data_IF_331874393480
#
_entry.id   IF_331874393480
#
_cell.length_a   1.000
_cell.length_b   1.000
_cell.length_c   1.000
_cell.angle_alpha   90.00
_cell.angle_beta   90.00
_cell.angle_gamma   90.00
#
_symmetry.space_group_name_H-M   'P 1'
#
loop_
_entity.id
_entity.type
_entity.pdbx_description
1 polymer ?
#
# COMPACT_ATOMS: atom_id res chain seq x y z
N UNK A 1 11.98 -36.26 -2.35
CA UNK A 1 10.53 -35.59 -1.39
C UNK A 1 10.92 -34.35 -0.56
N UNK A 2 12.18 -33.94 -0.96
CA UNK A 2 11.96 -32.28 -0.30
C UNK A 2 11.10 -31.03 -1.28
N UNK A 3 10.20 -31.01 -2.42
CA UNK A 3 9.53 -30.60 -3.58
C UNK A 3 8.81 -30.34 -2.44
N UNK A 4 7.54 -30.94 -2.24
CA UNK A 4 6.86 -30.99 -1.39
C UNK A 4 6.22 -30.58 -0.27
N UNK A 5 7.40 -30.70 0.46
CA UNK A 5 8.01 -30.15 1.73
C UNK A 5 7.82 -28.25 1.19
N UNK A 6 8.55 -27.76 0.66
CA UNK A 6 8.22 -26.41 0.50
C UNK A 6 6.97 -26.15 -0.21
N UNK A 7 6.12 -26.74 -0.77
CA UNK A 7 4.61 -26.39 -1.25
C UNK A 7 3.93 -26.39 -0.03
N UNK A 8 4.38 -27.03 0.75
CA UNK A 8 3.27 -27.07 2.01
C UNK A 8 3.20 -26.34 2.84
N UNK A 9 4.68 -26.09 3.37
CA UNK A 9 5.07 -24.74 3.63
C UNK A 9 4.67 -23.41 3.25
N UNK A 10 4.62 -23.23 1.99
CA UNK A 10 3.89 -22.08 1.31
C UNK A 10 2.76 -22.02 1.46
N UNK A 11 1.83 -22.78 1.59
CA UNK A 11 0.16 -22.86 1.26
C UNK A 11 0.36 -22.84 3.24
N UNK A 12 0.81 -23.42 4.08
CA UNK A 12 0.90 -23.14 5.21
C UNK A 12 0.85 -21.23 5.78
N UNK A 13 1.90 -20.98 5.07
CA UNK A 13 2.46 -19.50 5.57
C UNK A 13 1.38 -18.51 5.18
N UNK A 14 0.76 -18.40 3.83
CA UNK A 14 0.12 -17.94 3.01
C UNK A 14 -1.35 -18.04 2.84
N UNK A 15 -1.79 -19.24 2.90
CA UNK A 15 -2.99 -19.55 2.37
C UNK A 15 -4.19 -19.71 3.39
N UNK A 16 -3.49 -20.48 4.62
CA UNK A 16 -3.78 -20.63 5.85
C UNK A 16 -4.33 -19.29 6.45
N UNK A 17 -3.67 -18.39 6.51
CA UNK A 17 -4.38 -17.32 7.19
C UNK A 17 -4.28 -15.77 6.63
N UNK A 18 -5.54 -15.37 7.16
CA UNK A 18 -5.63 -13.87 6.38
C UNK A 18 -4.82 -12.56 7.05
N UNK A 19 -3.72 -13.27 8.04
CA UNK A 19 -3.13 -12.34 8.50
C UNK A 19 -1.56 -11.96 7.71
N UNK A 20 -1.54 -13.24 6.68
CA UNK A 20 -0.12 -13.06 5.81
C UNK A 20 -0.67 -13.54 4.44
N UNK A 21 -1.83 -13.43 3.78
CA UNK A 21 -2.33 -13.05 2.85
C UNK A 21 -1.36 -12.43 1.48
N UNK A 22 -1.45 -12.72 0.51
CA UNK A 22 -0.35 -11.56 -0.29
C UNK A 22 -1.23 -10.81 -1.13
N UNK A 23 -2.53 -10.62 -0.80
CA UNK A 23 -3.20 -9.82 -1.76
C UNK A 23 -3.42 -7.71 -0.63
N UNK A 24 -2.11 -7.43 -1.31
CA UNK A 24 -2.38 -5.61 -0.66
C UNK A 24 -3.79 -5.23 -0.27
N UNK A 25 -4.76 -4.99 -1.37
CA UNK A 25 -6.10 -4.25 -1.07
C UNK A 25 -6.78 -4.94 -0.17
N UNK A 26 -6.35 -6.37 0.70
CA UNK A 26 -7.55 -6.29 1.42
C UNK A 26 -7.04 -6.13 2.81
N UNK A 27 -5.52 -5.66 3.06
CA UNK A 27 -4.82 -4.96 4.54
C UNK A 27 -5.44 -3.43 4.72
N UNK A 28 -5.98 -3.13 3.58
CA UNK A 28 -6.13 -1.37 3.05
C UNK A 28 -7.86 -1.65 2.46
N UNK A 29 -8.28 -2.32 2.07
CA UNK A 29 -9.71 -2.30 1.99
C UNK A 29 -10.68 -3.13 2.60
N UNK A 30 -10.15 -4.25 2.94
CA UNK A 30 -10.58 -5.70 3.69
C UNK A 30 -11.77 -6.22 2.40
N UNK A 31 -12.36 -6.91 3.35
CA UNK A 31 -13.87 -7.45 2.56
C UNK A 31 -14.69 -6.33 2.01
N UNK A 32 -14.70 -5.42 1.38
CA UNK A 32 -15.59 -4.14 1.29
C UNK A 32 -16.15 -3.61 0.11
N UNK A 33 -17.05 -3.12 -0.80
CA UNK A 33 -17.74 -2.44 -1.94
C UNK A 33 -16.01 -1.60 -2.44
N UNK A 34 -15.14 -1.10 -1.74
CA UNK A 34 -13.88 -0.17 -1.81
C UNK A 34 -12.99 -1.07 -2.53
N UNK A 35 -12.96 -2.40 -1.72
CA UNK A 35 -11.78 -3.45 -2.91
C UNK A 35 -11.66 -3.66 -3.78
N UNK A 36 -13.38 -3.82 -4.48
CA UNK A 36 -13.52 -3.74 -6.49
C UNK A 36 -13.24 -3.12 -6.82
N UNK A 37 -13.37 -1.75 -6.29
CA UNK A 37 -12.46 -0.38 -6.93
C UNK A 37 -10.93 -0.55 -7.33
N UNK A 38 -10.51 -0.94 -6.04
CA UNK A 38 -8.57 -0.96 -6.21
C UNK A 38 -8.45 -2.11 -6.74
N UNK A 39 -9.34 -3.35 -7.01
CA UNK A 39 -9.32 -4.29 -7.97
C UNK A 39 -9.05 -4.09 -9.17
N UNK A 40 -10.18 -3.44 -10.03
CA UNK A 40 -10.55 -3.03 -11.22
C UNK A 40 -9.17 -1.58 -11.58
N UNK A 41 -8.98 -0.68 -10.64
CA UNK A 41 -8.20 0.22 -10.82
C UNK A 41 -6.43 -0.41 -11.50
N UNK A 42 -5.95 -1.40 -10.42
CA UNK A 42 -4.49 -2.17 -10.53
C UNK A 42 -4.70 -2.87 -12.14
N UNK A 43 -6.27 -3.79 -12.36
CA UNK A 43 -6.08 -4.45 -13.62
C UNK A 43 -6.45 -3.47 -14.86
N UNK A 44 -6.87 -2.08 -14.40
CA UNK A 44 -6.90 -1.22 -15.71
C UNK A 44 -5.14 -0.38 -15.91
N UNK A 45 -4.72 -0.12 -14.97
CA UNK A 45 -3.06 -0.15 -14.72
C UNK A 45 -1.92 -0.83 -15.71
N UNK A 46 -2.95 -2.30 -15.50
CA UNK A 46 -1.90 -3.26 -15.80
C UNK A 46 -2.52 -3.53 -17.91
N UNK A 47 -3.72 -3.16 -18.35
CA UNK A 47 -3.99 -3.23 -19.27
C UNK A 47 -3.74 -1.97 -20.38
N UNK A 48 -2.98 -0.76 -19.66
CA UNK A 48 -2.97 0.76 -20.09
C UNK A 48 -1.63 0.60 -20.23
N UNK A 49 -0.81 -0.73 -19.63
CA UNK A 49 0.92 -0.73 -20.26
C UNK A 49 0.78 -2.30 -21.23
N UNK A 50 -0.18 -2.90 -21.32
CA UNK A 50 0.14 -3.53 -22.69
C UNK A 50 0.29 -5.21 -21.54
N UNK A 51 -0.38 -5.32 -20.50
CA UNK A 51 -0.11 -6.34 -20.01
C UNK A 51 -1.76 -7.08 -19.26
N UNK A 52 -1.49 -8.61 -19.40
CA UNK A 52 -2.43 -8.94 -18.91
C UNK A 52 -2.43 -10.26 -18.19
N UNK A 53 -2.49 -10.33 -16.72
CA UNK A 53 -2.10 -10.99 -15.73
C UNK A 53 -3.23 -12.51 -15.85
N UNK A 54 -3.17 -13.76 -15.79
CA UNK A 54 -3.90 -15.14 -15.76
C UNK A 54 -5.13 -14.46 -15.03
N UNK A 55 -6.14 -15.40 -16.01
CA UNK A 55 -7.46 -15.15 -15.66
C UNK A 55 -7.76 -15.79 -14.10
N UNK A 56 -7.10 -16.56 -13.72
CA UNK A 56 -7.39 -17.35 -11.97
C UNK A 56 -6.88 -16.60 -10.74
N UNK A 57 -6.05 -15.66 -11.07
CA UNK A 57 -5.54 -14.61 -10.06
C UNK A 57 -6.11 -13.39 -10.08
N UNK A 58 -6.44 -13.11 -9.01
CA UNK A 58 -6.96 -10.87 -8.39
C UNK A 58 -5.37 -10.42 -8.73
N UNK A 59 -5.63 -9.19 -9.51
CA UNK A 59 -4.87 -8.06 -9.92
C UNK A 59 -4.09 -8.13 -8.52
N UNK A 60 -4.53 -7.86 -7.79
CA UNK A 60 -3.65 -7.19 -6.09
C UNK A 60 -2.76 -8.64 -5.82
N UNK A 61 -2.69 -9.76 -6.35
CA UNK A 61 -1.37 -10.80 -5.91
C UNK A 61 -0.35 -10.10 -6.17
N UNK A 62 0.29 -9.92 -5.20
CA UNK A 62 1.30 -9.62 -4.92
C UNK A 62 2.59 -10.05 -5.65
N UNK A 63 2.75 -11.51 -6.21
CA UNK A 63 3.66 -11.77 -6.78
C UNK A 63 3.43 -11.11 -8.55
N UNK A 64 2.22 -11.04 -9.15
CA UNK A 64 1.69 -10.30 -9.97
C UNK A 64 1.67 -8.58 -9.93
N UNK A 65 1.99 -8.14 -9.06
CA UNK A 65 2.15 -6.71 -8.65
C UNK A 65 3.68 -6.60 -8.69
N UNK A 66 4.78 -7.20 -8.47
CA UNK A 66 6.17 -7.81 -8.64
C UNK A 66 6.79 -7.74 -9.85
N UNK A 67 5.96 -8.71 -10.52
CA UNK A 67 6.11 -8.74 -11.89
C UNK A 67 5.95 -7.81 -12.74
N UNK A 68 4.94 -6.98 -12.45
CA UNK A 68 4.35 -5.69 -13.20
C UNK A 68 5.54 -4.53 -12.81
N UNK A 69 5.71 -4.34 -11.98
CA UNK A 69 6.39 -3.62 -11.30
C UNK A 69 8.10 -3.63 -12.08
N UNK A 70 8.43 -5.30 -12.41
CA UNK A 70 9.94 -5.48 -13.05
C UNK A 70 8.87 -5.09 -14.56
N UNK A 71 8.42 -5.23 -15.46
CA UNK A 71 7.85 -4.91 -16.34
C UNK A 71 7.99 -3.78 -16.89
N UNK A 72 7.05 -2.93 -16.23
CA UNK A 72 6.89 -1.24 -16.38
C UNK A 72 7.23 -0.91 -15.19
N UNK A 73 8.00 -0.59 -14.74
CA UNK A 73 8.90 0.43 -13.47
C UNK A 73 8.57 1.56 -13.43
N UNK A 74 8.12 2.30 -14.09
CA UNK A 74 7.85 3.45 -14.14
C UNK A 74 6.27 3.88 -13.73
N UNK A 75 5.53 2.61 -13.89
CA UNK A 75 3.89 2.48 -13.16
C UNK A 75 3.92 1.88 -12.00
N UNK A 76 4.40 0.87 -12.57
CA UNK A 76 4.68 -0.50 -11.11
C UNK A 76 5.31 -0.25 -9.55
N UNK A 77 6.77 0.77 -9.65
CA UNK A 77 6.94 1.26 -8.33
C UNK A 77 6.50 2.09 -7.90
N UNK A 78 5.86 3.37 -8.19
CA UNK A 78 4.40 3.77 -7.66
C UNK A 78 3.57 2.97 -7.00
N UNK A 79 3.17 2.24 -8.13
CA UNK A 79 1.55 1.42 -7.74
C UNK A 79 2.09 0.15 -6.20
N UNK A 80 2.91 0.14 -5.82
CA UNK A 80 3.75 -0.94 -5.35
C UNK A 80 4.12 0.28 -4.02
N UNK A 81 4.42 1.41 -3.72
CA UNK A 81 4.65 2.43 -3.04
C UNK A 81 3.32 2.92 -2.56
N UNK A 82 2.30 2.98 -2.98
CA UNK A 82 1.05 3.24 -2.73
C UNK A 82 0.41 2.11 -1.71
N UNK A 83 1.12 0.58 -1.78
CA UNK A 83 0.53 -0.27 -1.13
C UNK A 83 2.07 -0.49 -0.41
N UNK A 84 2.70 0.30 -0.05
CA UNK A 84 3.86 0.08 0.87
C UNK A 84 3.21 -0.12 2.47
N UNK A 85 2.60 0.22 3.09
CA UNK A 85 2.15 0.12 4.50
C UNK A 85 1.47 -1.19 4.52
N UNK A 86 0.51 -1.83 3.85
CA UNK A 86 -0.17 -3.17 3.45
C UNK A 86 1.46 -4.20 3.37
N UNK A 87 2.07 -4.20 2.61
CA UNK A 87 3.72 -4.97 2.49
C UNK A 87 4.13 -4.66 3.64
N UNK A 88 4.24 -3.71 4.35
CA UNK A 88 5.04 -3.46 5.93
C UNK A 88 4.02 -4.40 6.85
N UNK A 89 2.90 -4.27 6.55
CA UNK A 89 2.01 -4.91 7.60
C UNK A 89 2.14 -6.82 7.42
N UNK A 90 2.29 -7.34 6.15
CA UNK A 90 2.50 -8.43 5.55
C UNK A 90 4.17 -9.05 6.00
N UNK A 91 5.06 -7.93 5.99
CA UNK A 91 6.58 -8.02 6.75
C UNK A 91 6.54 -8.39 8.06
N UNK A 92 5.64 -7.55 8.76
CA UNK A 92 5.54 -8.19 10.25
C UNK A 92 4.57 -8.99 10.77
N UNK A 93 3.70 -9.67 9.68
CA UNK A 93 3.03 -10.89 10.22
C UNK A 93 3.63 -12.10 10.49
N UNK A 94 4.76 -11.91 9.23
CA UNK A 94 5.94 -12.88 8.33
C UNK A 94 6.81 -12.81 9.87
N UNK A 95 7.39 -11.74 9.85
CA UNK A 95 8.35 -11.72 11.44
C UNK A 95 7.86 -12.43 12.40
N UNK A 96 6.60 -12.14 12.92
CA UNK A 96 6.02 -12.57 13.85
C UNK A 96 5.96 -14.09 13.72
N UNK A 97 5.09 -14.97 12.30
CA UNK A 97 5.58 -16.18 12.00
C UNK A 97 6.51 -17.02 12.13
N UNK A 98 7.69 -15.99 12.39
CA UNK A 98 9.60 -16.65 11.75
C UNK A 98 9.59 -17.09 10.85
N UNK A 99 8.85 -16.57 9.56
CA UNK A 99 8.73 -17.32 8.04
C UNK A 99 10.18 -16.68 7.32
N UNK A 100 10.72 -17.47 6.52
CA UNK A 100 11.85 -16.64 5.61
C UNK A 100 11.78 -15.99 4.48
N UNK A 101 10.22 -15.86 4.55
CA UNK A 101 10.11 -14.99 3.28
C UNK A 101 9.73 -13.48 4.08
N UNK A 102 9.53 -13.49 5.42
CA UNK A 102 10.39 -11.76 5.83
C UNK A 102 11.43 -11.34 5.27
N UNK A 103 12.74 -11.93 4.94
CA UNK A 103 13.28 -11.36 4.59
C UNK A 103 13.62 -11.22 2.96
N UNK A 104 12.64 -11.58 2.23
CA UNK A 104 12.12 -11.28 1.04
C UNK A 104 11.18 -9.91 1.18
N UNK A 105 10.10 -10.41 1.97
CA UNK A 105 9.21 -8.48 1.79
C UNK A 105 10.10 -7.57 2.62
N UNK A 106 11.11 -8.20 3.48
CA UNK A 106 11.94 -6.65 3.68
C UNK A 106 12.62 -5.74 2.76
N UNK A 107 13.12 -6.86 2.15
CA UNK A 107 13.89 -6.74 0.88
C UNK A 107 13.09 -5.83 -0.47
N UNK A 108 12.22 -6.18 -0.33
CA UNK A 108 11.25 -5.31 -1.51
C UNK A 108 10.71 -3.73 -0.51
N UNK A 109 10.44 -4.07 0.75
CA UNK A 109 10.06 -2.42 1.17
C UNK A 109 11.41 -1.61 1.46
N UNK A 110 12.87 -1.97 1.67
CA UNK A 110 13.90 -1.30 1.16
C UNK A 110 13.88 -0.48 0.05
N UNK A 111 13.71 -1.59 -0.97
CA UNK A 111 13.45 -1.11 -2.44
C UNK A 111 12.34 0.34 -2.54
N UNK A 112 11.55 0.47 -1.77
CA UNK A 112 10.82 1.15 -2.21
C UNK A 112 10.41 2.97 -1.37
N UNK A 113 10.42 3.53 -1.69
CA UNK A 113 10.37 4.83 -0.99
C UNK A 113 9.32 5.38 0.10
N UNK A 114 10.06 6.10 1.37
CA UNK A 114 9.29 5.92 1.81
C UNK A 114 9.56 5.24 4.02
N UNK A 115 9.69 6.20 4.93
CA UNK A 115 9.91 5.11 5.85
C UNK A 115 8.84 4.25 6.66
N UNK A 116 9.77 3.12 7.08
CA UNK A 116 9.18 1.65 7.44
C UNK A 116 8.15 2.42 8.86
N UNK A 117 7.06 1.49 8.97
CA UNK A 117 6.35 1.84 10.06
C UNK A 117 7.30 1.09 11.15
N UNK A 118 7.22 1.71 12.36
CA UNK A 118 7.64 1.21 13.62
C UNK A 118 7.13 0.08 14.28
N UNK A 119 5.73 -0.30 13.63
CA UNK A 119 5.05 -1.27 14.26
C UNK A 119 4.18 -1.88 13.03
N UNK A 120 3.32 -2.97 13.67
CA UNK A 120 2.43 -3.41 12.61
C UNK A 120 1.46 -2.84 12.98
N UNK A 121 0.38 -2.55 13.80
CA UNK A 121 -0.65 -1.65 14.18
C UNK A 121 -0.14 -0.11 13.78
N UNK A 122 1.21 0.58 13.79
CA UNK A 122 1.13 1.95 12.98
C UNK A 122 1.34 1.39 11.37
N UNK A 123 1.32 0.11 10.73
CA UNK A 123 1.43 -0.04 9.41
C UNK A 123 -0.10 -0.34 8.84
N UNK A 124 -0.74 -0.76 9.99
CA UNK A 124 -1.93 -1.31 9.76
C UNK A 124 -2.94 -0.49 9.65
N UNK A 125 -2.77 0.84 10.61
CA UNK A 125 -3.55 1.83 10.61
C UNK A 125 -3.31 2.93 9.22
N UNK A 126 -1.90 3.09 9.12
CA UNK A 126 -1.29 3.57 7.83
C UNK A 126 -2.14 3.03 6.47
N UNK A 127 -2.14 1.68 6.11
CA UNK A 127 -2.75 1.22 5.33
C UNK A 127 -4.44 1.22 4.84
N UNK A 128 -5.11 1.30 6.43
CA UNK A 128 -6.68 1.47 6.23
C UNK A 128 -6.44 3.31 6.35
N UNK A 129 -5.66 3.88 6.71
CA UNK A 129 -6.38 5.40 6.84
C UNK A 129 -5.71 6.23 6.05
N UNK A 130 -4.65 5.93 5.53
CA UNK A 130 -3.71 6.73 5.03
C UNK A 130 -2.77 7.35 5.90
N UNK A 131 -1.30 8.30 5.70
CA UNK A 131 -1.08 9.07 7.04
C UNK A 131 -1.17 9.81 7.47
N UNK A 132 -1.35 10.13 8.77
CA UNK A 132 -1.86 11.36 9.67
C UNK A 132 -2.19 12.70 8.41
N UNK A 133 -3.33 13.32 8.01
CA UNK A 133 -3.36 14.82 7.79
C UNK A 133 -2.18 15.63 8.97
N UNK A 134 -1.22 15.87 8.67
CA UNK A 134 -0.43 16.80 9.35
C UNK A 134 -0.79 18.44 8.81
N UNK A 135 -1.84 19.03 9.45
CA UNK A 135 -2.30 20.67 8.96
C UNK A 135 -0.82 21.40 8.73
N UNK A 136 -0.23 21.18 8.10
CA UNK A 136 0.70 22.50 7.73
C UNK A 136 0.61 23.60 7.77
N UNK A 137 0.36 24.51 8.33
CA UNK A 137 0.58 25.89 8.48
C UNK A 137 -0.27 26.88 7.67
N UNK A 138 -1.87 26.77 9.12
CA UNK A 138 -2.68 28.12 8.18
C UNK A 138 -2.84 28.90 9.69
N UNK A 139 -1.25 29.31 9.90
CA UNK A 139 -1.04 30.32 10.59
C UNK A 139 -1.79 31.74 10.30
N UNK A 140 -3.28 32.37 10.79
CA UNK A 140 -3.94 33.50 10.30
C UNK A 140 -3.30 34.58 9.90
N UNK A 141 -3.16 35.07 9.08
CA UNK A 141 -2.35 36.24 8.76
C UNK A 141 -3.20 37.24 9.41
N UNK A 142 -3.09 38.03 10.04
CA UNK A 142 -3.74 39.24 10.60
C UNK A 142 -4.40 40.39 9.75
N UNK A 143 -5.15 40.40 9.23
CA UNK A 143 -5.53 41.61 7.94
C UNK A 143 -5.33 42.55 8.63
N UNK A 144 -4.53 43.78 7.90
CA UNK A 144 -4.41 44.48 7.87
C UNK A 144 -5.59 45.66 8.11
N UNK A 145 -5.90 46.71 8.89
CA UNK A 145 -7.08 47.19 9.15
C UNK A 145 -7.16 48.87 8.03
N UNK A 146 -8.14 48.93 7.29
CA UNK A 146 -8.56 49.25 6.76
C UNK A 146 -8.59 51.00 6.61
N UNK A 147 -8.19 51.69 6.13
CA UNK A 147 -7.95 53.46 5.92
C UNK A 147 -9.41 54.12 6.18
N UNK A 148 -9.68 54.68 7.44
CA UNK A 148 -10.97 54.94 7.74
C UNK A 148 -11.62 56.36 6.72
N UNK A 149 -12.41 56.01 6.01
CA UNK A 149 -13.12 57.07 5.33
C UNK A 149 -13.64 58.15 6.57
N UNK A 150 -13.65 59.17 5.97
CA UNK A 150 -14.38 60.77 7.05
C UNK A 150 -14.04 61.49 5.76
N UNK A 151 -15.58 61.97 5.64
CA UNK A 151 -15.92 62.63 5.24
C UNK A 151 -16.99 63.35 6.47
N UNK A 152 -16.27 64.54 5.76
CA UNK A 152 -16.47 66.17 6.83
C UNK A 152 -17.45 67.19 6.06
N UNK A 153 -18.67 67.64 6.15
CA UNK A 153 -19.25 68.84 5.10
C UNK A 153 -18.49 70.06 5.59
N UNK A 154 -18.76 70.90 4.79
CA UNK A 154 -18.90 72.41 4.37
C UNK A 154 -18.85 73.14 3.29
#
# INVERSE_FOLDING_TARGET
MAALGFAAQYVATFDRSRRRCLYPTYYTDGDTRRRGASLARVKSLYRDHGWLPPEDELPDYLPLMLEFAARAPAAGVPLLSEYRAALEVLRFALLAYRSPYADLLQAVCHCLPGASPASREAALRLARNGPPAESVGLEPFPAQPAPNGQGARR
#
